data_IF_597168090188
#
_entry.id   IF_597168090188
#
_cell.length_a   1.000
_cell.length_b   1.000
_cell.length_c   1.000
_cell.angle_alpha   90.00
_cell.angle_beta   90.00
_cell.angle_gamma   90.00
#
_symmetry.space_group_name_H-M   'P 1'
#
loop_
_entity.id
_entity.type
_entity.pdbx_description
1 polymer ?
#
# COMPACT_ATOMS: atom_id res chain seq x y z
N UNK A 1 -25.86 36.61 9.33
CA UNK A 1 -26.13 35.20 8.27
C UNK A 1 -25.89 35.13 7.14
N UNK A 2 -24.86 35.27 6.06
CA UNK A 2 -24.49 34.60 5.11
C UNK A 2 -24.36 32.48 4.90
N UNK A 3 -24.85 32.23 4.23
CA UNK A 3 -24.67 30.77 3.90
C UNK A 3 -23.44 30.29 3.73
N UNK A 4 -22.64 29.57 4.19
CA UNK A 4 -21.32 29.03 4.02
C UNK A 4 -21.47 27.60 3.16
N UNK A 5 -21.14 27.96 2.02
CA UNK A 5 -21.09 27.47 0.55
C UNK A 5 -20.44 25.70 1.12
N UNK A 6 -21.39 25.10 2.00
CA UNK A 6 -20.81 23.69 1.57
C UNK A 6 -20.47 22.93 0.45
N UNK A 7 -19.01 23.18 0.08
CA UNK A 7 -18.64 22.49 -1.20
C UNK A 7 -18.10 21.37 -1.16
N UNK A 8 -18.04 20.62 -0.39
CA UNK A 8 -17.17 19.12 -0.53
C UNK A 8 -17.98 18.17 -0.80
N UNK A 9 -17.76 17.70 -2.46
CA UNK A 9 -17.58 16.77 -2.49
C UNK A 9 -15.73 16.45 -2.52
N UNK A 10 -15.39 15.05 -1.92
CA UNK A 10 -14.13 14.25 -2.05
C UNK A 10 -13.86 14.36 -3.47
N UNK A 11 -13.53 15.25 -4.76
CA UNK A 11 -12.82 14.78 -5.90
C UNK A 11 -12.27 13.97 -6.08
N UNK A 12 -12.63 12.58 -6.22
CA UNK A 12 -11.84 11.33 -6.48
C UNK A 12 -11.10 11.78 -7.42
N UNK A 13 -9.98 11.67 -7.69
CA UNK A 13 -8.59 11.63 -8.64
C UNK A 13 -9.06 10.27 -9.17
N UNK A 14 -9.32 11.27 -10.67
CA UNK A 14 -9.35 10.42 -11.37
C UNK A 14 -8.38 9.71 -12.30
N UNK A 15 -8.51 8.41 -12.26
CA UNK A 15 -6.81 8.02 -13.24
C UNK A 15 -6.51 9.06 -14.31
N UNK A 16 -7.44 9.45 -15.17
CA UNK A 16 -6.89 10.83 -15.80
C UNK A 16 -6.31 11.49 -15.01
N UNK A 17 -6.60 12.56 -14.05
CA UNK A 17 -5.94 13.43 -13.44
C UNK A 17 -4.72 12.68 -12.64
N UNK A 18 -4.20 11.47 -11.86
CA UNK A 18 -3.16 11.15 -11.83
C UNK A 18 -2.28 11.07 -13.24
N UNK A 19 -3.18 10.47 -14.28
CA UNK A 19 -1.33 10.55 -15.58
C UNK A 19 -1.20 11.63 -15.29
N UNK A 20 -2.02 12.60 -15.77
CA UNK A 20 -1.35 14.12 -16.01
C UNK A 20 -0.39 14.69 -14.94
N UNK A 21 -0.64 14.85 -13.47
CA UNK A 21 -0.21 14.88 -12.34
C UNK A 21 1.26 14.33 -12.91
N UNK A 22 1.29 13.08 -12.88
CA UNK A 22 1.98 12.12 -13.05
C UNK A 22 3.11 12.56 -14.44
N UNK A 23 2.59 12.94 -15.21
CA UNK A 23 3.41 13.34 -16.74
C UNK A 23 3.97 14.76 -16.59
N UNK A 24 3.47 15.96 -15.49
CA UNK A 24 3.79 16.66 -15.17
C UNK A 24 5.30 16.77 -14.25
N UNK A 25 4.79 15.78 -13.37
CA UNK A 25 6.14 15.49 -12.25
C UNK A 25 7.50 14.51 -12.39
N UNK A 26 7.29 13.82 -14.17
CA UNK A 26 7.71 13.03 -14.26
C UNK A 26 8.14 12.07 -13.69
N UNK A 27 6.77 11.68 -12.81
CA UNK A 27 6.54 10.56 -12.54
C UNK A 27 5.82 8.94 -13.18
N UNK A 28 6.25 7.66 -12.45
CA UNK A 28 5.69 6.70 -13.18
C UNK A 28 4.33 6.52 -11.91
N UNK A 29 3.68 5.75 -12.59
CA UNK A 29 2.67 5.11 -11.49
C UNK A 29 2.19 3.77 -11.72
N UNK A 30 2.02 2.82 -10.38
CA UNK A 30 1.35 1.86 -10.80
C UNK A 30 -0.17 1.54 -9.38
N UNK A 31 -1.26 1.38 -10.10
CA UNK A 31 -2.45 1.62 -9.16
C UNK A 31 -3.10 0.23 -9.78
N UNK A 32 -4.18 -0.09 -8.46
CA UNK A 32 -4.88 -1.52 -9.43
C UNK A 32 -6.58 -0.25 -9.47
N UNK A 33 -7.48 -1.39 -10.73
CA UNK A 33 -7.72 -0.99 -11.22
C UNK A 33 -9.19 -1.02 -10.03
N UNK A 34 -9.82 -0.06 -10.03
CA UNK A 34 -11.22 -0.04 -8.91
C UNK A 34 -12.68 -0.13 -9.97
N UNK A 35 -12.51 0.90 -11.17
CA UNK A 35 -13.87 0.75 -12.12
C UNK A 35 -13.36 0.16 -13.10
N UNK A 36 -14.48 -0.45 -13.69
CA UNK A 36 -14.41 -1.08 -14.71
C UNK A 36 -14.08 -0.03 -16.35
N UNK A 37 -13.43 -0.06 -17.12
CA UNK A 37 -13.08 1.01 -17.91
C UNK A 37 -13.08 0.45 -19.38
N UNK A 38 -13.87 1.46 -20.06
CA UNK A 38 -13.72 1.21 -21.46
C UNK A 38 -12.47 0.98 -22.20
N UNK A 39 -11.79 -0.03 -22.54
CA UNK A 39 -10.67 -0.15 -23.59
C UNK A 39 -10.75 -0.47 -25.05
N UNK A 40 -9.52 -0.15 -25.25
CA UNK A 40 -9.15 -0.76 -26.82
C UNK A 40 -7.79 -1.06 -27.22
N UNK A 41 -7.27 -1.77 -28.05
CA UNK A 41 -5.78 -2.02 -28.43
C UNK A 41 -5.28 -1.27 -29.32
N UNK A 42 -6.01 -0.07 -29.55
CA UNK A 42 -5.33 1.09 -30.64
C UNK A 42 -3.83 1.75 -30.17
N UNK A 43 -3.29 0.89 -29.42
CA UNK A 43 -2.10 1.27 -28.70
C UNK A 43 -1.19 2.60 -29.26
N UNK A 44 -1.10 2.50 -30.74
CA UNK A 44 -0.52 2.99 -31.90
C UNK A 44 -1.14 4.28 -31.95
N UNK A 45 -1.90 4.30 -31.50
CA UNK A 45 -3.11 5.83 -31.73
C UNK A 45 -3.11 6.82 -30.45
N UNK A 46 -2.13 6.34 -29.35
CA UNK A 46 -1.98 6.81 -28.32
C UNK A 46 -2.97 8.38 -27.87
N UNK A 47 -2.32 9.61 -29.01
CA UNK A 47 -2.55 10.97 -29.55
C UNK A 47 -3.49 11.05 -30.27
N UNK A 48 -4.18 10.16 -31.23
CA UNK A 48 -5.56 10.00 -31.78
C UNK A 48 -6.49 10.78 -30.45
N UNK A 49 -7.78 12.11 -30.74
CA UNK A 49 -8.45 11.70 -29.66
C UNK A 49 -9.47 10.92 -29.89
N UNK A 50 -10.14 10.26 -29.07
CA UNK A 50 -11.17 9.29 -29.13
C UNK A 50 -12.22 9.90 -29.81
N UNK A 51 -13.10 9.53 -30.70
CA UNK A 51 -14.07 10.31 -31.73
C UNK A 51 -15.04 10.71 -30.99
N UNK A 52 -16.03 11.70 -30.27
CA UNK A 52 -17.24 11.45 -30.03
C UNK A 52 -17.86 10.33 -30.39
N UNK A 53 -18.37 9.18 -28.91
CA UNK A 53 -19.37 8.12 -29.30
C UNK A 53 -20.70 9.16 -30.04
N UNK A 54 -21.02 8.48 -30.89
CA UNK A 54 -22.36 8.94 -31.99
C UNK A 54 -23.56 8.61 -31.46
N UNK A 55 -24.56 9.49 -30.84
CA UNK A 55 -25.40 9.46 -30.22
C UNK A 55 -26.29 8.34 -31.46
N UNK A 56 -25.87 8.94 -32.56
CA UNK A 56 -26.50 7.55 -34.07
C UNK A 56 -26.08 6.48 -33.95
N UNK A 57 -26.93 5.52 -33.76
CA UNK A 57 -27.00 3.92 -33.79
C UNK A 57 -25.88 3.39 -35.71
N UNK A 58 -25.04 4.56 -36.29
CA UNK A 58 -24.83 3.81 -37.49
C UNK A 58 -22.71 3.93 -37.82
N UNK A 59 -22.42 3.88 -36.66
CA UNK A 59 -21.12 4.26 -36.48
C UNK A 59 -20.74 2.30 -36.21
N UNK A 60 -19.73 2.01 -37.23
CA UNK A 60 -19.04 0.64 -36.40
C UNK A 60 -17.96 1.19 -35.12
N UNK A 61 -17.70 1.72 -34.23
CA UNK A 61 -17.52 1.91 -33.67
C UNK A 61 -16.99 0.56 -32.79
N UNK A 62 -15.47 -0.02 -32.96
CA UNK A 62 -15.50 -1.45 -32.37
C UNK A 62 -16.38 -1.51 -30.98
N UNK A 63 -16.81 -2.56 -30.68
CA UNK A 63 -17.50 -2.60 -29.23
C UNK A 63 -16.04 -2.30 -27.92
N UNK A 64 -16.66 -0.87 -27.73
CA UNK A 64 -15.51 -0.56 -26.44
C UNK A 64 -15.46 -1.50 -25.70
N UNK A 65 -14.78 -2.29 -25.76
CA UNK A 65 -14.37 -3.52 -24.60
C UNK A 65 -14.14 -3.01 -23.20
N UNK A 66 -14.81 -3.78 -21.87
CA UNK A 66 -14.98 -3.56 -20.93
C UNK A 66 -13.28 -4.20 -20.24
N UNK A 67 -12.68 -3.54 -19.29
CA UNK A 67 -11.10 -3.89 -18.71
C UNK A 67 -11.30 -5.04 -18.51
N UNK A 68 -12.22 -5.56 -17.48
CA UNK A 68 -12.73 -6.35 -16.58
C UNK A 68 -12.90 -7.84 -17.49
N UNK A 69 -13.80 -7.40 -18.48
CA UNK A 69 -14.51 -8.60 -19.11
C UNK A 69 -13.43 -9.05 -20.42
N UNK A 70 -12.33 -8.08 -20.68
CA UNK A 70 -10.84 -8.15 -21.91
C UNK A 70 -10.10 -8.77 -21.31
N UNK A 71 -9.35 -8.65 -19.94
CA UNK A 71 -8.77 -9.43 -19.19
C UNK A 71 -8.83 -10.80 -18.89
N UNK A 72 -10.11 -10.97 -18.37
CA UNK A 72 -10.34 -12.14 -18.21
C UNK A 72 -10.38 -13.57 -19.26
N UNK A 73 -9.71 -12.56 -20.80
CA UNK A 73 -9.86 -13.57 -21.84
C UNK A 73 -8.69 -14.08 -22.08
N UNK A 74 -7.46 -13.22 -21.65
CA UNK A 74 -6.18 -13.30 -21.36
C UNK A 74 -5.49 -14.35 -20.85
N UNK A 75 -4.92 -15.62 -22.46
CA UNK A 75 -4.08 -16.19 -21.88
C UNK A 75 -3.38 -16.06 -20.63
N UNK A 76 -3.14 -17.11 -19.53
CA UNK A 76 -1.65 -17.42 -18.50
C UNK A 76 -0.57 -16.92 -19.42
N UNK A 77 0.25 -16.09 -19.24
CA UNK A 77 1.82 -15.64 -20.19
C UNK A 77 2.96 -16.07 -18.88
N UNK A 78 2.42 -16.29 -18.05
CA UNK A 78 3.23 -16.54 -16.66
C UNK A 78 2.41 -17.11 -15.40
N UNK A 79 2.94 -17.76 -14.68
CA UNK A 79 2.82 -18.58 -12.95
C UNK A 79 3.98 -18.28 -12.39
N UNK A 80 3.24 -17.56 -10.53
CA UNK A 80 4.25 -17.07 -9.77
C UNK A 80 3.45 -17.84 -8.62
N UNK A 81 3.99 -16.91 -7.15
CA UNK A 81 3.64 -16.72 -5.91
C UNK A 81 3.69 -15.77 -5.19
N UNK A 82 2.40 -15.80 -4.60
CA UNK A 82 2.06 -14.55 -3.71
C UNK A 82 2.16 -14.52 -2.49
N UNK A 83 3.18 -14.41 -1.17
CA UNK A 83 2.46 -14.49 -0.33
C UNK A 83 1.36 -13.16 -0.07
N UNK A 84 0.31 -13.71 0.90
CA UNK A 84 -0.96 -12.92 1.21
C UNK A 84 -0.35 -13.13 2.71
N UNK A 85 -0.52 -11.42 3.29
CA UNK A 85 -0.51 -11.49 4.62
C UNK A 85 -1.98 -11.67 5.55
N UNK A 86 -1.47 -11.83 6.83
CA UNK A 86 -2.94 -12.34 7.62
C UNK A 86 -3.83 -10.76 7.86
N UNK A 87 -5.24 -10.75 7.72
CA UNK A 87 -5.99 -9.87 8.24
C UNK A 87 -6.80 -10.26 9.35
N UNK A 88 -7.92 -9.28 9.35
CA UNK A 88 -8.92 -9.48 10.69
C UNK A 88 -10.15 -11.29 10.30
N UNK A 89 -9.85 -11.12 8.46
CA UNK A 89 -10.81 -11.95 7.74
C UNK A 89 -10.02 -13.26 7.22
N UNK A 90 -9.15 -12.88 6.83
CA UNK A 90 -8.41 -14.20 6.34
C UNK A 90 -6.81 -14.10 7.06
N UNK A 91 -6.39 -15.85 6.81
CA UNK A 91 -5.07 -15.93 7.49
C UNK A 91 -3.93 -16.04 6.73
N UNK A 92 -3.00 -15.73 6.95
CA UNK A 92 -1.84 -15.52 5.99
C UNK A 92 -1.53 -17.33 4.75
N UNK A 93 -1.33 -17.05 3.80
CA UNK A 93 -0.93 -17.79 3.05
C UNK A 93 -0.31 -17.72 1.64
N UNK A 94 0.15 -18.60 1.27
CA UNK A 94 0.77 -18.01 -0.16
C UNK A 94 0.10 -19.16 -1.12
N UNK A 95 -0.61 -17.78 -2.43
CA UNK A 95 -1.30 -18.21 -2.96
C UNK A 95 -0.61 -18.25 -4.67
N UNK A 96 -0.67 -19.19 -5.61
CA UNK A 96 -0.07 -19.86 -6.46
C UNK A 96 -0.99 -19.57 -7.71
N UNK A 97 -0.22 -18.15 -8.36
CA UNK A 97 -1.33 -16.90 -9.31
C UNK A 97 -0.57 -16.97 -11.13
N UNK A 98 -1.24 -16.90 -11.38
CA UNK A 98 -1.31 -16.81 -12.74
C UNK A 98 -1.25 -15.78 -13.53
N UNK A 99 -0.58 -15.03 -14.18
CA UNK A 99 -0.27 -13.69 -14.73
C UNK A 99 -0.27 -13.30 -16.13
N UNK A 100 -0.58 -12.15 -16.55
CA UNK A 100 -1.02 -11.81 -18.10
C UNK A 100 -0.66 -10.70 -18.30
N UNK A 101 0.05 -9.92 -18.62
CA UNK A 101 0.53 -8.65 -19.48
C UNK A 101 0.21 -7.87 -21.18
N UNK A 102 -0.24 -6.47 -20.85
CA UNK A 102 -0.31 -6.16 -22.62
C UNK A 102 -0.49 -4.65 -22.16
N UNK A 103 -0.20 -3.91 -22.91
CA UNK A 103 -0.45 -2.32 -23.01
C UNK A 103 -1.98 -2.31 -23.75
N UNK A 104 -2.73 -1.48 -23.21
CA UNK A 104 -4.37 -0.85 -23.78
C UNK A 104 -4.17 0.37 -23.74
N UNK A 105 -5.52 0.83 -24.55
CA UNK A 105 -5.93 2.16 -24.53
C UNK A 105 -6.96 2.23 -23.58
N UNK A 106 -6.78 3.17 -22.75
CA UNK A 106 -8.17 3.48 -21.78
C UNK A 106 -8.75 4.55 -22.58
N UNK A 107 -10.00 4.16 -22.63
CA UNK A 107 -10.96 5.90 -23.34
C UNK A 107 -11.52 6.35 -21.99
N UNK A 108 -11.06 8.28 -22.27
CA UNK A 108 -12.29 8.61 -20.64
C UNK A 108 -13.68 8.50 -20.45
N UNK A 109 -13.84 8.82 -19.68
CA UNK A 109 -15.69 8.45 -19.40
C UNK A 109 -16.46 9.17 -20.29
N UNK A 110 -17.81 8.62 -20.56
CA UNK A 110 -18.56 9.30 -21.40
C UNK A 110 -19.21 10.76 -20.59
N UNK A 111 -18.99 12.05 -21.68
CA UNK A 111 -18.90 13.30 -21.56
C UNK A 111 -18.22 14.38 -21.05
N UNK A 112 -17.16 13.54 -20.67
CA UNK A 112 -15.33 14.12 -20.37
C UNK A 112 -14.40 14.48 -21.32
N UNK A 113 -14.60 14.28 -22.62
CA UNK A 113 -13.94 14.40 -23.50
C UNK A 113 -14.03 15.61 -23.79
N UNK A 114 -14.86 16.44 -23.74
CA UNK A 114 -14.82 18.09 -23.83
C UNK A 114 -14.34 19.11 -22.96
N UNK A 115 -13.74 17.89 -21.61
CA UNK A 115 -12.98 18.59 -20.68
C UNK A 115 -11.46 18.47 -20.62
N UNK A 116 -10.59 17.90 -22.13
CA UNK A 116 -9.46 17.89 -22.31
C UNK A 116 -9.00 16.92 -21.97
N UNK A 117 -9.59 15.77 -21.65
CA UNK A 117 -9.08 14.14 -21.54
C UNK A 117 -9.13 14.14 -22.04
N UNK A 118 -7.56 13.09 -22.71
CA UNK A 118 -7.34 12.49 -23.53
C UNK A 118 -7.07 10.49 -23.52
N UNK A 119 -7.07 9.64 -24.29
CA UNK A 119 -7.18 8.19 -24.52
C UNK A 119 -5.52 8.31 -23.49
N UNK A 120 -5.42 7.07 -22.75
CA UNK A 120 -4.48 7.29 -22.25
C UNK A 120 -4.00 5.45 -22.46
N UNK A 121 -2.72 5.46 -22.70
CA UNK A 121 -1.72 4.30 -23.24
C UNK A 121 -1.30 3.15 -22.02
N UNK A 122 -1.54 2.80 -21.21
CA UNK A 122 -1.22 2.20 -19.83
C UNK A 122 -0.80 0.55 -20.02
N UNK A 123 0.31 -0.12 -19.27
CA UNK A 123 0.20 -1.64 -19.10
C UNK A 123 -0.78 -2.24 -18.24
N UNK A 124 -1.37 -3.15 -18.35
CA UNK A 124 -2.10 -3.65 -18.06
C UNK A 124 -1.60 -5.00 -17.27
N UNK A 125 -1.51 -5.37 -16.33
CA UNK A 125 -1.42 -6.81 -15.68
C UNK A 125 -2.28 -7.00 -14.66
N UNK A 126 -2.47 -8.44 -15.10
CA UNK A 126 -3.89 -9.51 -14.90
C UNK A 126 -2.77 -10.57 -13.65
N UNK A 127 -3.51 -10.68 -12.59
CA UNK A 127 -2.50 -11.66 -11.79
C UNK A 127 -4.03 -12.10 -10.88
N UNK A 128 -4.48 -13.84 -11.12
CA UNK A 128 -5.36 -14.19 -10.72
C UNK A 128 -4.83 -15.71 -10.06
N UNK A 129 -5.86 -16.02 -8.93
CA UNK A 129 -5.88 -17.39 -8.26
C UNK A 129 -6.06 -18.51 -9.20
N UNK A 130 -5.84 -19.01 -10.42
CA UNK A 130 -6.82 -20.01 -11.42
C UNK A 130 -7.70 -21.12 -9.95
N UNK A 131 -6.87 -21.93 -8.73
CA UNK A 131 -7.15 -22.44 -8.02
C UNK A 131 -7.17 -22.44 -6.72
N UNK A 132 -7.89 -21.44 -6.20
CA UNK A 132 -8.05 -20.78 -4.59
C UNK A 132 -8.91 -21.95 -3.85
N UNK A 133 -8.36 -22.33 -2.99
CA UNK A 133 -9.07 -23.18 -1.49
C UNK A 133 -10.02 -23.08 -1.00
N UNK A 134 -10.76 -24.08 -1.03
CA UNK A 134 -11.77 -24.18 -0.71
C UNK A 134 -12.64 -23.35 0.34
N UNK A 135 -13.54 -22.42 0.46
CA UNK A 135 -14.13 -21.47 1.20
C UNK A 135 -13.08 -20.42 0.99
N UNK A 136 -12.34 -20.06 0.25
CA UNK A 136 -11.38 -18.95 -0.13
C UNK A 136 -11.34 -18.12 -1.29
N UNK A 137 -12.15 -16.35 -0.42
CA UNK A 137 -12.08 -15.76 -1.66
C UNK A 137 -10.65 -15.61 -2.74
N UNK A 138 -10.60 -15.75 -4.33
CA UNK A 138 -9.87 -16.08 -4.72
C UNK A 138 -8.50 -14.76 -4.75
N UNK A 139 -7.64 -14.51 -5.22
CA UNK A 139 -7.05 -13.55 -5.54
C UNK A 139 -7.18 -13.24 -6.99
N UNK A 140 -7.37 -11.69 -7.04
CA UNK A 140 -7.43 -11.75 -8.45
C UNK A 140 -7.07 -9.66 -8.22
N UNK A 141 -5.99 -9.28 -8.97
CA UNK A 141 -5.64 -7.55 -9.46
C UNK A 141 -5.49 -7.70 -10.81
N UNK A 142 -6.47 -6.48 -10.59
CA UNK A 142 -5.94 -5.66 -12.19
C UNK A 142 -4.88 -4.17 -12.06
N UNK A 143 -3.57 -4.62 -12.26
CA UNK A 143 -3.13 -3.56 -12.50
C UNK A 143 -2.73 -2.57 -13.17
N UNK A 144 -2.49 -1.49 -13.29
CA UNK A 144 -2.28 -0.17 -14.74
C UNK A 144 -1.36 0.15 -13.86
N UNK A 145 -0.26 0.46 -15.38
CA UNK A 145 1.49 0.55 -15.30
C UNK A 145 1.65 1.34 -16.04
N UNK A 146 1.64 2.98 -15.90
CA UNK A 146 2.49 3.50 -16.70
C UNK A 146 3.94 2.99 -17.25
N UNK A 147 4.74 2.11 -16.59
CA UNK A 147 6.02 1.85 -17.06
C UNK A 147 5.64 0.46 -17.92
N UNK A 148 6.87 0.48 -18.95
CA UNK A 148 6.47 -0.81 -19.73
C UNK A 148 6.72 -2.10 -19.17
N UNK A 149 5.77 -3.33 -19.59
CA UNK A 149 5.76 -4.60 -18.89
C UNK A 149 5.85 -5.22 -19.94
N UNK A 150 7.27 -5.86 -20.74
CA UNK A 150 7.25 -6.65 -22.10
C UNK A 150 7.72 -7.93 -21.52
N UNK A 151 8.14 -8.35 -20.26
CA UNK A 151 8.63 -9.65 -19.98
C UNK A 151 8.39 -9.85 -18.33
N UNK A 152 8.48 -11.36 -18.20
CA UNK A 152 7.71 -11.80 -16.81
C UNK A 152 8.45 -11.18 -15.93
N UNK A 153 9.73 -11.24 -15.54
CA UNK A 153 10.22 -10.61 -14.61
C UNK A 153 10.34 -8.66 -14.37
N UNK A 154 9.25 -8.22 -15.67
CA UNK A 154 9.13 -6.88 -15.42
C UNK A 154 7.54 -7.00 -14.40
N UNK A 155 7.29 -8.19 -15.00
CA UNK A 155 5.44 -8.32 -14.51
C UNK A 155 5.19 -8.31 -13.35
N UNK A 156 5.85 -9.78 -13.13
CA UNK A 156 6.78 -9.71 -11.58
C UNK A 156 7.01 -8.67 -10.25
N UNK A 157 7.54 -7.85 -10.87
CA UNK A 157 8.25 -6.70 -10.25
C UNK A 157 7.19 -5.91 -9.82
N UNK A 158 5.81 -5.76 -11.33
CA UNK A 158 5.01 -4.96 -11.08
C UNK A 158 4.10 -5.29 -9.33
N UNK A 159 3.84 -6.94 -9.66
CA UNK A 159 3.37 -7.23 -8.45
C UNK A 159 3.99 -7.20 -7.38
N UNK A 160 5.24 -7.46 -7.02
CA UNK A 160 5.88 -6.80 -5.81
C UNK A 160 5.92 -5.67 -5.63
N UNK A 161 6.05 -4.39 -5.96
CA UNK A 161 5.30 -3.17 -5.71
C UNK A 161 4.34 -2.91 -4.94
N UNK A 162 3.10 -3.83 -5.87
CA UNK A 162 1.74 -3.59 -5.94
C UNK A 162 1.38 -4.51 -3.92
N UNK A 163 2.34 -5.41 -4.11
CA UNK A 163 2.84 -5.88 -2.64
C UNK A 163 3.05 -5.35 -1.64
N UNK A 164 3.64 -4.34 -1.90
CA UNK A 164 4.18 -3.23 -0.79
C UNK A 164 3.55 -2.33 -0.55
N UNK A 165 2.05 -1.92 -0.97
CA UNK A 165 1.42 -1.26 -0.73
C UNK A 165 0.71 -1.29 0.88
N UNK A 166 0.63 -2.64 1.13
CA UNK A 166 0.28 -2.95 2.68
C UNK A 166 0.80 -1.68 3.54
N UNK A 167 2.24 -1.36 3.65
CA UNK A 167 3.05 -0.84 4.04
C UNK A 167 2.62 0.47 4.44
N UNK A 168 1.38 1.51 3.81
CA UNK A 168 0.76 2.71 4.00
C UNK A 168 -0.30 2.03 4.95
N UNK A 169 -0.85 0.92 5.20
CA UNK A 169 -2.11 0.89 5.91
C UNK A 169 -0.97 0.43 7.78
N UNK A 170 -0.04 -0.14 7.35
CA UNK A 170 1.10 -0.30 9.17
C UNK A 170 1.16 1.40 9.35
N UNK A 171 1.70 2.15 8.39
CA UNK A 171 1.56 3.70 8.83
C UNK A 171 0.84 3.98 9.27
N UNK A 172 -0.65 4.45 8.86
CA UNK A 172 -1.80 5.01 9.26
C UNK A 172 -2.35 4.52 10.18
N UNK A 173 -1.89 2.90 10.51
CA UNK A 173 -2.16 2.23 11.94
C UNK A 173 -1.32 2.53 12.90
N UNK A 174 0.28 3.04 12.86
CA UNK A 174 1.07 3.26 13.65
C UNK A 174 0.04 4.14 14.16
N UNK A 175 0.56 5.42 13.19
CA UNK A 175 -0.37 7.24 13.81
C UNK A 175 -1.72 6.76 14.65
N UNK A 176 -2.77 6.20 14.08
CA UNK A 176 -3.97 5.58 14.74
C UNK A 176 -3.89 5.22 16.08
N UNK A 177 -3.13 3.99 16.02
CA UNK A 177 -3.64 3.07 17.23
C UNK A 177 -2.12 3.28 18.17
N UNK A 178 -1.12 2.89 17.60
CA UNK A 178 0.30 3.83 18.47
C UNK A 178 0.24 5.37 18.67
N UNK A 179 0.49 5.91 18.32
CA UNK A 179 0.48 7.06 18.40
C UNK A 179 -0.89 7.98 19.34
N UNK A 180 -2.24 7.31 18.71
CA UNK A 180 -3.41 7.69 19.18
C UNK A 180 -3.55 8.90 18.64
N UNK A 181 -3.56 9.11 17.70
CA UNK A 181 -3.35 10.55 17.78
C UNK A 181 -5.02 11.10 17.06
N UNK A 182 -5.69 9.91 16.82
CA UNK A 182 -6.71 10.23 17.18
C UNK A 182 -7.49 10.70 18.09
N UNK A 183 -7.10 10.38 19.27
CA UNK A 183 -7.55 10.56 20.91
C UNK A 183 -7.11 11.83 21.32
N UNK A 184 -6.02 12.05 20.97
CA UNK A 184 -5.35 13.67 20.89
C UNK A 184 -6.76 14.84 21.19
N UNK A 185 -7.02 15.81 21.96
CA UNK A 185 -7.84 16.91 22.27
C UNK A 185 -7.37 17.98 21.19
N UNK A 186 -6.78 18.33 20.12
CA UNK A 186 -6.70 19.04 19.50
C UNK A 186 -7.57 19.89 18.94
N UNK A 187 -7.17 21.28 19.20
CA UNK A 187 -8.16 22.47 18.98
C UNK A 187 -8.56 22.57 17.87
N UNK A 188 -7.45 23.05 16.80
CA UNK A 188 -7.30 23.50 15.47
C UNK A 188 -5.82 22.48 14.53
N UNK A 189 -6.30 23.03 13.18
CA UNK A 189 -5.28 22.62 12.25
C UNK A 189 -4.05 22.64 12.41
N UNK A 190 -3.39 23.91 13.21
CA UNK A 190 -1.97 23.72 13.18
C UNK A 190 -0.83 23.09 14.21
N UNK A 191 -2.28 22.77 15.42
CA UNK A 191 -1.95 21.66 16.41
C UNK A 191 -1.63 20.42 15.62
N UNK A 192 -2.73 20.05 14.85
CA UNK A 192 -2.46 18.45 14.41
C UNK A 192 -1.41 18.83 13.34
N UNK A 193 -0.83 19.73 12.33
CA UNK A 193 -0.25 19.89 11.56
C UNK A 193 1.22 19.28 12.90
N UNK A 194 1.44 20.07 13.56
CA UNK A 194 2.76 20.52 14.55
C UNK A 194 3.10 18.87 15.06
N UNK A 195 1.47 18.49 15.63
CA UNK A 195 2.06 17.48 16.34
C UNK A 195 2.29 15.83 15.04
N UNK A 196 1.41 15.98 14.08
CA UNK A 196 2.08 15.00 12.88
C UNK A 196 3.47 15.67 12.23
N UNK A 197 4.19 16.36 12.44
CA UNK A 197 5.74 16.77 12.06
C UNK A 197 6.41 16.04 13.25
N UNK A 198 5.82 15.42 14.14
CA UNK A 198 6.48 14.80 15.47
C UNK A 198 6.31 13.45 15.34
N UNK A 199 4.89 13.24 15.24
CA UNK A 199 4.45 11.46 15.27
C UNK A 199 4.74 10.88 13.97
N UNK A 200 5.03 11.56 12.61
CA UNK A 200 4.99 10.52 11.66
C UNK A 200 6.28 9.94 11.28
N UNK A 201 7.50 10.89 11.53
CA UNK A 201 8.85 10.18 11.50
C UNK A 201 8.74 9.24 12.45
N UNK A 202 8.00 9.22 13.98
CA UNK A 202 8.38 7.79 14.59
C UNK A 202 8.25 7.15 14.34
N UNK A 203 7.16 6.85 14.01
CA UNK A 203 5.98 5.80 13.06
C UNK A 203 6.86 5.33 12.09
N UNK A 204 7.04 5.63 10.90
CA UNK A 204 8.46 5.43 10.12
C UNK A 204 9.54 4.77 10.81
N UNK A 205 9.93 5.83 11.68
CA UNK A 205 11.67 5.14 12.36
C UNK A 205 10.65 3.47 12.75
N UNK A 206 9.71 3.63 13.37
CA UNK A 206 9.06 2.33 14.20
C UNK A 206 9.37 1.38 13.04
N UNK A 207 8.80 1.99 12.06
CA UNK A 207 8.50 0.33 11.34
C UNK A 207 10.18 0.17 10.52
N UNK A 208 10.75 0.98 10.47
CA UNK A 208 12.05 0.79 10.23
C UNK A 208 13.05 0.09 10.81
N UNK A 209 12.68 0.09 12.21
CA UNK A 209 13.57 -0.30 13.39
C UNK A 209 12.40 -2.16 13.07
N UNK A 210 11.67 -2.11 13.26
CA UNK A 210 10.67 -3.42 12.81
C UNK A 210 11.51 -4.40 11.81
N UNK A 211 11.52 -3.68 10.48
CA UNK A 211 11.80 -3.92 9.11
C UNK A 211 13.58 -4.50 9.78
N UNK A 212 14.27 -3.59 10.01
CA UNK A 212 15.80 -4.37 10.45
C UNK A 212 16.14 -5.69 11.69
N UNK A 213 14.97 -5.31 12.47
CA UNK A 213 15.16 -6.87 13.19
C UNK A 213 14.56 -7.77 13.03
N UNK A 214 14.22 -7.78 11.52
CA UNK A 214 13.87 -9.04 11.03
C UNK A 214 14.51 -9.37 9.54
N UNK A 215 15.46 -8.28 9.42
CA UNK A 215 16.34 -8.88 7.95
C UNK A 215 17.37 -9.11 8.76
N UNK A 216 18.45 -8.47 9.43
CA UNK A 216 19.46 -8.65 10.04
C UNK A 216 19.22 -8.95 12.17
N UNK A 217 18.81 -9.84 12.49
CA UNK A 217 18.25 -10.16 13.91
C UNK A 217 19.47 -9.50 14.84
N UNK A 218 20.67 -10.09 14.34
CA UNK A 218 22.11 -9.96 15.53
C UNK A 218 22.56 -8.64 15.52
N UNK A 219 22.09 -7.50 14.37
CA UNK A 219 22.95 -6.40 14.02
C UNK A 219 23.08 -5.78 15.25
N UNK A 220 24.06 -4.91 15.69
CA UNK A 220 24.16 -4.15 17.28
C UNK A 220 23.00 -3.50 16.51
N UNK A 221 22.44 -2.73 17.53
CA UNK A 221 21.28 -1.65 17.85
C UNK A 221 21.92 -0.29 17.43
N UNK A 222 23.31 -0.32 18.05
CA UNK A 222 23.85 1.50 17.59
C UNK A 222 23.89 1.65 16.44
N UNK A 223 24.73 0.81 15.53
CA UNK A 223 24.61 0.48 14.15
C UNK A 223 22.68 1.06 13.27
N UNK A 224 21.79 0.68 13.46
CA UNK A 224 20.53 1.21 12.69
C UNK A 224 20.19 2.24 14.24
N UNK A 225 20.79 2.45 15.18
CA UNK A 225 19.60 3.78 16.41
C UNK A 225 20.72 4.60 16.99
N UNK A 226 20.53 5.66 17.09
CA UNK A 226 21.05 6.87 17.67
C UNK A 226 21.52 5.92 19.03
N UNK A 227 23.06 6.39 19.39
CA UNK A 227 23.16 5.38 20.78
C UNK A 227 22.43 5.68 21.77
N UNK A 228 22.27 6.75 21.95
CA UNK A 228 21.67 7.81 23.31
C UNK A 228 19.79 6.70 23.31
N UNK A 229 19.54 6.55 22.37
CA UNK A 229 18.46 5.83 22.44
C UNK A 229 18.96 4.25 22.59
N UNK A 230 19.56 3.89 22.48
CA UNK A 230 20.15 2.30 22.66
C UNK A 230 20.47 2.10 23.96
N UNK A 231 21.08 3.41 24.52
CA UNK A 231 21.66 3.60 25.96
C UNK A 231 20.44 3.53 26.75
N UNK A 232 19.16 4.58 26.80
CA UNK A 232 18.01 4.23 27.56
C UNK A 232 17.00 3.04 27.12
N UNK A 233 16.66 2.13 26.30
CA UNK A 233 16.17 0.88 26.11
C UNK A 233 16.56 -0.18 26.78
N UNK A 234 18.08 0.08 26.69
CA UNK A 234 18.96 -1.24 26.94
C UNK A 234 19.22 -0.90 29.00
N UNK A 235 18.87 0.33 29.25
CA UNK A 235 18.86 0.66 30.85
C UNK A 235 17.21 0.03 31.12
N UNK A 236 16.82 0.19 30.36
CA UNK A 236 14.82 0.21 30.93
C UNK A 236 14.78 -1.58 30.85
N UNK A 237 15.69 -2.37 30.19
CA UNK A 237 15.54 -3.88 29.47
C UNK A 237 17.15 -4.44 30.65
N UNK A 238 17.56 -3.80 31.22
CA UNK A 238 18.43 -4.44 32.48
C UNK A 238 19.64 -4.73 31.77
N UNK A 239 20.27 -4.69 30.18
CA UNK A 239 20.95 -4.89 29.52
C UNK A 239 22.38 -3.95 28.87
N UNK A 240 23.87 -4.36 29.03
CA UNK A 240 24.62 -3.68 28.24
C UNK A 240 24.27 -3.27 26.77
N UNK A 241 24.45 -1.74 26.84
CA UNK A 241 23.90 -1.02 25.27
C UNK A 241 24.80 -1.69 24.29
N UNK A 242 25.86 -2.24 24.84
CA UNK A 242 27.26 -2.64 23.44
C UNK A 242 26.82 -3.50 23.11
N UNK A 243 25.91 -4.84 23.64
CA UNK A 243 25.45 -5.88 23.32
C UNK A 243 24.27 -5.82 22.98
N UNK A 244 23.66 -4.92 23.00
CA UNK A 244 22.37 -4.94 22.49
C UNK A 244 21.96 -5.19 21.11
N UNK A 245 21.38 -6.40 21.11
CA UNK A 245 20.97 -6.32 19.42
C UNK A 245 19.80 -5.69 18.91
N UNK A 246 19.73 -5.74 17.68
CA UNK A 246 18.17 -5.22 17.08
C UNK A 246 17.48 -5.72 17.37
N UNK A 247 17.67 -6.35 17.49
CA UNK A 247 15.99 -7.83 18.00
C UNK A 247 16.05 -7.71 19.05
N UNK A 248 16.71 -7.54 20.49
CA UNK A 248 16.54 -7.07 21.91
C UNK A 248 15.88 -5.97 21.89
N UNK A 249 16.49 -5.01 21.49
CA UNK A 249 16.21 -3.65 21.05
C UNK A 249 14.95 -3.82 20.66
N UNK A 250 14.35 -3.88 19.68
CA UNK A 250 12.57 -4.26 19.00
C UNK A 250 12.19 -4.99 20.33
N UNK A 251 12.43 -6.28 20.66
CA UNK A 251 11.60 -6.83 22.31
C UNK A 251 11.56 -6.01 23.20
N UNK A 252 12.58 -5.17 23.73
CA UNK A 252 12.99 -4.52 25.00
C UNK A 252 11.47 -3.42 25.07
N UNK A 253 11.40 -2.49 23.62
CA UNK A 253 10.66 -1.90 23.28
C UNK A 253 9.41 -2.49 23.10
N UNK A 254 9.00 -3.31 22.68
CA UNK A 254 7.67 -4.24 22.31
C UNK A 254 7.58 -4.31 24.36
N UNK A 255 7.97 -5.14 24.86
CA UNK A 255 7.66 -4.98 26.23
C UNK A 255 7.25 -4.18 27.32
N UNK A 256 7.95 -3.11 26.64
CA UNK A 256 7.63 -1.44 27.55
C UNK A 256 6.23 -1.09 27.61
N UNK A 257 5.56 -1.36 26.44
CA UNK A 257 4.31 -1.30 26.13
C UNK A 257 3.45 -2.26 26.30
N UNK A 258 4.08 -3.27 27.09
CA UNK A 258 2.69 -4.28 27.24
C UNK A 258 3.13 -5.92 26.60
N UNK A 259 3.75 -5.82 25.73
CA UNK A 259 3.65 -7.10 24.93
C UNK A 259 4.67 -8.03 26.01
N UNK A 260 4.02 -9.22 26.37
CA UNK A 260 4.46 -10.07 27.07
C UNK A 260 5.38 -11.42 26.68
N UNK A 261 5.61 -11.47 25.31
CA UNK A 261 6.07 -12.56 24.91
C UNK A 261 6.10 -14.03 25.24
N UNK A 262 4.69 -14.52 25.42
CA UNK A 262 4.54 -15.61 25.89
C UNK A 262 4.50 -16.69 24.31
N UNK A 263 4.74 -17.60 24.82
CA UNK A 263 5.15 -18.96 23.46
C UNK A 263 3.50 -18.84 22.50
N UNK A 264 2.16 -18.38 23.34
CA UNK A 264 1.21 -18.40 23.08
C UNK A 264 1.09 -17.17 21.78
N UNK A 265 1.60 -16.22 21.88
CA UNK A 265 1.73 -14.85 21.37
C UNK A 265 1.74 -14.85 19.41
N UNK A 266 1.86 -16.27 19.16
CA UNK A 266 1.60 -16.58 17.87
C UNK A 266 1.09 -17.92 17.34
N UNK A 267 0.43 -18.51 16.20
CA UNK A 267 -0.72 -18.18 15.72
C UNK A 267 -2.32 -18.34 15.93
N UNK A 268 -2.64 -17.79 16.84
CA UNK A 268 -4.21 -18.46 16.67
C UNK A 268 -5.03 -16.92 17.62
N UNK A 269 -5.64 -15.77 17.29
CA UNK A 269 -6.24 -15.02 17.44
C UNK A 269 -5.85 -13.35 17.77
N UNK A 270 -5.27 -13.43 17.47
CA UNK A 270 -4.73 -11.34 17.77
C UNK A 270 -3.26 -11.42 16.60
N UNK A 271 -3.34 -9.91 16.25
CA UNK A 271 -1.53 -9.95 15.51
C UNK A 271 -0.59 -9.68 16.55
N UNK A 272 0.34 -10.87 15.89
CA UNK A 272 1.60 -11.02 16.65
C UNK A 272 2.21 -9.86 16.73
N UNK A 273 3.19 -9.62 17.81
CA UNK A 273 4.58 -8.60 17.41
C UNK A 273 5.65 -9.56 16.90
N UNK A 274 6.19 -10.06 15.32
CA UNK A 274 6.84 -10.23 15.28
C UNK A 274 6.91 -11.01 13.91
N UNK A 275 5.78 -11.85 13.87
CA UNK A 275 6.10 -12.94 13.05
C UNK A 275 5.34 -12.31 11.24
N UNK A 276 3.60 -11.87 12.05
CA UNK A 276 3.04 -11.91 10.35
C UNK A 276 2.78 -10.61 9.83
N UNK A 277 3.96 -9.91 9.70
CA UNK A 277 3.93 -8.79 8.74
C UNK A 277 3.30 -7.24 9.73
N UNK A 278 2.94 -7.15 10.87
CA UNK A 278 1.84 -6.17 11.55
C UNK A 278 2.61 -5.76 12.82
N UNK A 279 3.01 -4.78 13.65
CA UNK A 279 3.14 -4.25 14.62
C UNK A 279 2.41 -4.34 15.53
N UNK A 280 1.98 -4.91 16.46
CA UNK A 280 0.90 -5.02 17.70
C UNK A 280 1.16 -3.99 18.49
N UNK A 281 -0.15 -3.60 18.77
CA UNK A 281 -0.86 -2.56 19.57
C UNK A 281 0.00 -2.12 20.75
N UNK A 282 0.74 -3.08 21.47
CA UNK A 282 1.62 -3.45 22.74
C UNK A 282 3.21 -2.59 22.18
N UNK A 283 3.61 -3.11 21.43
CA UNK A 283 5.08 -2.41 20.20
C UNK A 283 4.54 -1.04 20.15
N UNK A 284 3.36 -0.46 19.66
CA UNK A 284 3.07 0.57 19.00
C UNK A 284 2.75 1.45 20.54
N UNK A 285 2.11 1.12 20.90
CA UNK A 285 2.31 1.90 22.86
C UNK A 285 3.65 2.69 23.38
N UNK A 286 4.23 1.54 23.15
CA UNK A 286 5.43 1.70 24.10
C UNK A 286 6.54 2.83 24.03
N UNK A 287 6.58 3.19 22.84
CA UNK A 287 7.93 4.25 22.26
C UNK A 287 7.28 5.17 22.44
N UNK A 288 5.73 5.40 22.85
CA UNK A 288 5.46 6.93 22.89
C UNK A 288 5.03 7.32 24.27
N UNK A 289 4.89 6.49 24.94
CA UNK A 289 4.27 6.89 26.27
C UNK A 289 5.54 6.67 27.19
N UNK A 290 6.69 6.08 26.76
CA UNK A 290 7.74 5.59 28.19
C UNK A 290 9.53 6.47 27.65
N UNK A 291 9.58 6.63 26.42
CA UNK A 291 10.60 7.07 25.59
C UNK A 291 10.79 8.78 25.78
N UNK A 292 9.45 8.92 25.31
CA UNK A 292 9.67 10.82 25.15
C UNK A 292 8.90 11.40 26.65
N UNK A 293 8.86 10.88 27.90
CA UNK A 293 8.68 11.41 28.99
C UNK A 293 9.78 10.95 29.97
N UNK A 294 10.82 11.03 29.29
CA UNK A 294 11.80 11.02 29.79
C UNK A 294 12.35 12.45 30.15
N UNK A 295 11.33 12.93 31.15
CA UNK A 295 12.66 14.78 31.69
C UNK A 295 11.08 14.92 32.82
#
# INVERSE_FOLDING_TARGET
MAPIAHSSPQKLLTLGLIYHLCREMQCDFLIRAAQDRCVDLLVEQAERPVPPRSHHAERPSPPALHLFEDVERWPAQATSTVEITASQKRKARTANVSLSWQPVRLVPPRGQETKGWHALVVWVIHVWEPEPPEGVEALEWVLLSALPTQTREQAEQRVDWYRARGMVEDFHQGLKTGCQIEQRQLQDYEGLRTILGLLAPMAVRLMQLRAASRQDPEQPASQVLPPDVVAVVAHLDHRPAETMTIQQCWQAIARSGGYLGRKSDGPRGGKPCGEDGCISKHCWKAFILRLYFLD
#
